data_IF_346944894756
#
_entry.id   IF_346944894756
#
_cell.length_a   1.000
_cell.length_b   1.000
_cell.length_c   1.000
_cell.angle_alpha   90.00
_cell.angle_beta   90.00
_cell.angle_gamma   90.00
#
_symmetry.space_group_name_H-M   'P 1'
#
loop_
_entity.id
_entity.type
_entity.pdbx_description
1 polymer ?
#
# COMPACT_ATOMS: atom_id res chain seq x y z
N UNK A 1 3.61 -16.25 -12.68
CA UNK A 1 2.56 -15.64 -12.30
C UNK A 1 1.91 -16.11 -10.70
N UNK A 2 1.92 -15.32 -9.57
CA UNK A 2 1.56 -16.10 -8.64
C UNK A 2 0.31 -16.38 -8.51
N UNK A 3 -0.06 -17.52 -8.29
CA UNK A 3 -1.41 -18.45 -8.07
C UNK A 3 -2.45 -17.36 -7.79
N UNK A 4 -2.18 -16.87 -6.90
CA UNK A 4 -3.36 -15.64 -6.59
C UNK A 4 -3.91 -14.46 -7.09
N UNK A 5 -3.04 -13.96 -7.96
CA UNK A 5 -3.18 -13.38 -9.29
C UNK A 5 -4.31 -13.86 -10.38
N UNK A 6 -3.25 -15.52 -10.69
CA UNK A 6 -4.05 -15.72 -11.20
C UNK A 6 -5.43 -16.38 -11.07
N UNK A 7 -6.03 -16.72 -9.95
CA UNK A 7 -7.55 -16.26 -9.28
C UNK A 7 -8.08 -14.91 -9.42
N UNK A 8 -7.81 -14.07 -9.27
CA UNK A 8 -8.32 -13.05 -9.44
C UNK A 8 -8.52 -12.88 -10.74
N UNK A 9 -7.52 -12.43 -11.62
CA UNK A 9 -7.87 -12.53 -13.23
C UNK A 9 -9.01 -13.83 -13.87
N UNK A 10 -8.64 -15.09 -12.76
CA UNK A 10 -10.16 -15.80 -13.37
C UNK A 10 -11.41 -15.12 -13.31
N UNK A 11 -11.69 -14.92 -11.50
CA UNK A 11 -12.40 -14.41 -11.25
C UNK A 11 -13.09 -13.28 -11.99
N UNK A 12 -12.31 -12.44 -12.33
CA UNK A 12 -12.84 -11.30 -13.35
C UNK A 12 -13.09 -11.60 -14.87
N UNK A 13 -13.21 -12.87 -15.28
CA UNK A 13 -13.88 -13.27 -16.70
C UNK A 13 -12.54 -12.88 -17.50
N UNK A 14 -11.37 -13.35 -16.97
CA UNK A 14 -9.87 -13.49 -17.90
C UNK A 14 -9.68 -11.81 -18.35
N UNK A 15 -9.71 -11.01 -17.51
CA UNK A 15 -9.15 -9.48 -17.72
C UNK A 15 -8.51 -9.08 -16.08
N UNK A 16 -7.74 -8.23 -15.96
CA UNK A 16 -7.53 -7.53 -15.11
C UNK A 16 -8.62 -6.64 -14.15
N UNK A 17 -9.08 -6.33 -12.99
CA UNK A 17 -9.24 -5.62 -12.43
C UNK A 17 -9.91 -4.37 -13.18
N UNK A 18 -10.55 -3.20 -13.34
CA UNK A 18 -11.12 -1.93 -14.15
C UNK A 18 -10.23 -1.18 -12.49
N UNK A 19 -9.08 -0.19 -13.75
CA UNK A 19 -7.87 0.34 -12.87
C UNK A 19 -8.91 1.88 -12.13
N UNK A 20 -8.66 2.11 -11.09
CA UNK A 20 -8.78 2.94 -9.87
C UNK A 20 -8.12 4.14 -9.69
N UNK A 21 -8.36 5.64 -9.39
CA UNK A 21 -7.63 6.54 -9.58
C UNK A 21 -6.98 6.56 -8.22
N UNK A 22 -5.55 6.97 -8.30
CA UNK A 22 -4.84 6.91 -7.24
C UNK A 22 -5.28 7.34 -6.12
N UNK A 23 -6.03 8.46 -5.95
CA UNK A 23 -6.57 9.36 -5.26
C UNK A 23 -7.90 8.45 -4.37
N UNK A 24 -8.97 7.63 -5.39
CA UNK A 24 -9.42 6.90 -4.70
C UNK A 24 -9.15 5.74 -3.75
N UNK A 25 -7.67 5.25 -4.74
CA UNK A 25 -7.62 3.89 -4.39
C UNK A 25 -6.59 4.34 -2.65
N UNK A 26 -6.14 5.14 -2.35
CA UNK A 26 -5.48 5.50 -0.84
C UNK A 26 -6.55 5.58 0.04
N UNK A 27 -7.77 6.16 -0.80
CA UNK A 27 -8.63 6.26 0.49
C UNK A 27 -9.09 4.86 0.46
N UNK A 28 -9.15 4.44 0.02
CA UNK A 28 -9.89 2.68 -0.16
C UNK A 28 -8.88 2.08 1.25
N UNK A 29 -7.62 2.24 1.21
CA UNK A 29 -6.85 2.07 1.61
C UNK A 29 -6.73 2.71 3.24
N UNK A 30 -6.99 3.52 3.35
CA UNK A 30 -6.58 4.50 4.87
C UNK A 30 -7.93 3.91 5.51
N UNK A 31 -9.08 3.91 4.88
CA UNK A 31 -10.40 3.24 5.55
C UNK A 31 -10.10 1.29 5.83
N UNK A 32 -9.70 0.80 5.11
CA UNK A 32 -9.26 -0.29 5.37
C UNK A 32 -8.49 -0.52 6.64
N UNK A 33 -7.42 0.49 6.67
CA UNK A 33 -6.44 0.54 7.77
C UNK A 33 -6.95 0.65 8.88
N UNK A 34 -7.61 1.91 8.52
CA UNK A 34 -8.40 2.28 9.78
C UNK A 34 -9.14 0.87 10.93
N UNK A 35 -10.33 0.39 9.67
CA UNK A 35 -11.45 -0.49 10.03
C UNK A 35 -10.29 -1.88 10.32
N UNK A 36 -9.15 -2.30 10.16
CA UNK A 36 -8.30 -3.22 10.75
C UNK A 36 -7.17 -2.65 12.24
N UNK A 37 -8.01 -1.39 12.89
CA UNK A 37 -7.40 -1.28 13.61
C UNK A 37 -5.54 -0.70 13.47
N UNK A 38 -5.60 0.10 12.48
CA UNK A 38 -4.01 0.22 12.36
C UNK A 38 -4.09 1.96 12.56
N UNK A 39 -4.13 2.34 14.13
CA UNK A 39 -3.99 3.42 14.23
C UNK A 39 -3.15 4.15 15.49
N UNK A 40 -2.04 3.29 15.70
CA UNK A 40 -0.68 3.48 16.20
C UNK A 40 -0.45 4.96 16.03
N UNK A 41 -0.31 5.97 16.95
CA UNK A 41 -0.07 7.40 16.54
C UNK A 41 1.97 7.01 15.92
N UNK A 42 2.12 7.81 15.71
CA UNK A 42 3.14 8.06 14.51
C UNK A 42 4.11 9.48 14.64
N UNK A 43 5.30 9.82 14.69
CA UNK A 43 5.62 11.12 14.77
C UNK A 43 6.14 11.20 12.82
N UNK A 44 5.30 11.93 12.05
CA UNK A 44 6.36 11.82 11.18
C UNK A 44 6.67 13.16 10.16
N UNK A 45 7.69 13.25 9.37
CA UNK A 45 7.99 14.24 9.15
C UNK A 45 7.22 15.01 7.71
N UNK A 46 6.51 16.35 7.70
CA UNK A 46 5.47 16.49 6.33
C UNK A 46 6.84 17.75 5.83
N UNK A 47 6.24 17.72 4.44
CA UNK A 47 7.34 18.88 3.63
C UNK A 47 6.02 19.55 3.06
N UNK A 48 6.42 21.05 3.53
CA UNK A 48 5.13 22.18 3.36
C UNK A 48 6.32 23.16 2.62
N UNK A 49 6.08 23.28 0.68
CA UNK A 49 6.99 23.83 0.22
C UNK A 49 8.83 23.53 0.63
N UNK A 50 9.53 24.76 0.80
CA UNK A 50 10.38 24.52 1.20
C UNK A 50 10.76 24.21 2.65
N UNK A 51 9.90 24.34 3.12
CA UNK A 51 10.08 24.29 5.00
C UNK A 51 9.64 21.86 5.22
N UNK A 52 10.09 21.43 6.12
CA UNK A 52 9.80 20.42 7.02
C UNK A 52 9.65 20.54 7.85
N UNK A 53 8.71 19.77 8.95
CA UNK A 53 8.44 19.93 9.84
C UNK A 53 7.84 18.80 10.76
N UNK A 54 7.53 18.58 11.81
CA UNK A 54 7.62 16.92 12.15
C UNK A 54 6.12 17.26 12.76
N UNK A 55 5.26 16.32 13.01
CA UNK A 55 4.03 16.49 13.42
C UNK A 55 3.33 14.64 14.00
N UNK A 56 2.42 15.14 14.53
CA UNK A 56 2.02 13.58 15.43
C UNK A 56 0.46 13.15 14.07
N UNK A 57 0.49 12.11 13.97
CA UNK A 57 -0.69 11.79 13.13
C UNK A 57 -0.86 9.98 13.64
N UNK A 58 -2.39 9.65 12.94
CA UNK A 58 -2.48 8.09 13.22
C UNK A 58 -1.81 7.30 12.04
N UNK A 59 -1.36 6.55 11.88
CA UNK A 59 -0.38 5.53 10.87
C UNK A 59 -1.36 5.48 10.03
N UNK A 60 -3.23 4.65 9.82
CA UNK A 60 -3.72 4.73 8.66
C UNK A 60 -3.80 6.05 8.09
N UNK A 61 -3.80 7.17 8.55
CA UNK A 61 -3.74 8.64 7.79
C UNK A 61 -2.65 8.65 6.70
N UNK A 62 -1.33 8.01 7.30
CA UNK A 62 -0.10 8.15 6.27
C UNK A 62 -0.11 6.84 5.05
N UNK A 63 -1.26 6.06 4.82
CA UNK A 63 -1.07 4.98 3.97
C UNK A 63 -1.34 6.00 2.59
N UNK A 64 -0.82 5.15 1.83
CA UNK A 64 -0.74 5.45 0.38
C UNK A 64 -0.46 4.37 -0.48
N UNK A 65 -0.50 4.10 -1.61
CA UNK A 65 -0.38 3.43 -3.17
C UNK A 65 0.77 2.03 -2.62
N UNK A 66 1.72 3.10 -2.46
CA UNK A 66 3.39 2.99 -2.45
C UNK A 66 3.45 1.73 -0.87
N UNK A 67 2.27 2.02 0.08
CA UNK A 67 2.35 0.66 1.06
C UNK A 67 2.22 -0.85 0.50
N UNK A 68 1.49 -1.28 -0.46
CA UNK A 68 1.56 -2.43 -1.10
C UNK A 68 3.04 -2.88 -1.85
N UNK A 69 3.79 -2.00 -2.43
CA UNK A 69 4.98 -2.78 -2.86
C UNK A 69 5.83 -2.59 -1.59
N UNK A 70 5.93 -1.58 -0.96
CA UNK A 70 7.03 -2.00 0.39
C UNK A 70 6.32 -2.97 1.19
N UNK A 71 5.41 -3.66 1.37
CA UNK A 71 4.89 -4.17 2.03
C UNK A 71 5.04 -5.91 1.62
N UNK A 72 4.99 -6.03 0.48
CA UNK A 72 5.33 -6.83 -0.86
C UNK A 72 6.64 -7.26 -0.86
N UNK A 73 7.69 -6.08 -0.28
CA UNK A 73 9.14 -6.44 -0.62
C UNK A 73 10.01 -7.06 0.65
N UNK A 74 9.16 -6.59 1.48
CA UNK A 74 9.06 -6.48 2.99
C UNK A 74 9.01 -7.88 3.09
N UNK A 75 7.64 -8.53 3.26
CA UNK A 75 7.01 -9.68 3.70
C UNK A 75 7.93 -11.14 2.75
N UNK A 76 7.94 -10.77 1.93
CA UNK A 76 8.84 -11.52 0.44
C UNK A 76 10.42 -11.19 0.42
N UNK A 77 11.32 -10.65 1.31
CA UNK A 77 12.59 -10.38 1.12
C UNK A 77 12.88 -11.92 2.18
N UNK A 78 14.25 -12.33 1.11
CA UNK A 78 14.96 -13.52 1.45
C UNK A 78 14.27 -15.15 1.00
N UNK A 79 12.62 -14.89 0.85
CA UNK A 79 12.22 -16.15 0.34
C UNK A 79 11.36 -16.17 -0.89
N UNK A 80 11.62 -14.84 -2.09
CA UNK A 80 11.75 -15.09 -3.25
C UNK A 80 13.36 -14.80 -3.89
N UNK A 81 14.04 -15.23 -4.90
CA UNK A 81 15.07 -15.30 -5.04
C UNK A 81 15.43 -13.65 -5.72
N UNK A 82 16.09 -13.20 -5.48
CA UNK A 82 16.75 -11.95 -6.48
C UNK A 82 16.50 -12.26 -7.38
N UNK A 83 15.96 -11.18 -8.43
CA UNK A 83 15.87 -11.22 -10.05
C UNK A 83 16.93 -11.70 -10.37
N UNK A 84 17.03 -12.30 -10.98
CA UNK A 84 18.62 -13.15 -11.86
C UNK A 84 18.45 -11.99 -12.96
N UNK A 85 19.59 -11.68 -12.87
CA UNK A 85 20.52 -10.46 -13.46
C UNK A 85 21.02 -11.17 -15.14
#
# INVERSE_FOLDING_TARGET
>A
LHPIVLKIIKKNGGGLPKPIDVTHYNSFIKNIARAAGINNTINIRKRSGYQSYETITEKWETMSSHIGRRSFASNFYGKIPPPLY
#
